data_IF_876659503776
#
_entry.id   IF_876659503776
#
_cell.length_a   1.000
_cell.length_b   1.000
_cell.length_c   1.000
_cell.angle_alpha   90.00
_cell.angle_beta   90.00
_cell.angle_gamma   90.00
#
_symmetry.space_group_name_H-M   'P 1'
#
loop_
_entity.id
_entity.type
_entity.pdbx_description
1 polymer ?
#
# COMPACT_ATOMS: atom_id res chain seq x y z
N UNK A 1 -3.65 9.12 -7.05
CA UNK A 1 -2.51 8.18 -6.60
C UNK A 1 -3.25 6.68 -6.44
N UNK A 2 -2.31 5.78 -6.19
CA UNK A 2 -2.87 4.53 -5.98
C UNK A 2 -3.08 4.30 -4.55
N UNK A 3 -3.74 3.70 -3.88
CA UNK A 3 -3.59 3.30 -2.25
C UNK A 3 -4.50 1.56 -2.64
N UNK A 4 -2.77 1.03 -1.37
CA UNK A 4 -3.06 -0.10 -1.49
C UNK A 4 -3.45 -0.36 -0.37
N UNK A 5 -4.26 -1.24 -0.10
CA UNK A 5 -4.79 -2.34 1.28
C UNK A 5 -5.23 -3.26 1.65
N UNK A 6 -4.81 -3.71 2.69
CA UNK A 6 -4.61 -5.23 2.59
C UNK A 6 -5.89 -5.42 4.47
N UNK A 7 -5.88 -6.87 4.35
CA UNK A 7 -6.99 -6.89 5.39
C UNK A 7 -6.52 -7.10 6.95
N UNK A 8 -6.82 -7.17 8.02
CA UNK A 8 -6.43 -7.30 9.32
C UNK A 8 -6.53 -8.90 9.11
N UNK A 9 -6.73 -9.78 8.78
CA UNK A 9 -6.21 -11.25 8.81
C UNK A 9 -4.65 -11.16 8.87
N UNK A 10 -3.74 -12.08 9.52
CA UNK A 10 -2.47 -12.39 10.01
C UNK A 10 -1.89 -13.01 8.56
N UNK A 11 -2.61 -13.58 7.66
CA UNK A 11 -1.48 -13.76 6.23
C UNK A 11 -1.42 -12.45 5.67
N UNK A 12 0.46 -12.94 5.32
CA UNK A 12 0.91 -11.81 4.61
C UNK A 12 0.54 -11.75 3.92
N UNK A 13 0.65 -10.27 2.77
CA UNK A 13 0.68 -10.08 1.46
C UNK A 13 1.80 -9.76 1.44
N UNK A 14 2.98 -9.83 1.41
CA UNK A 14 4.26 -10.02 0.90
C UNK A 14 4.23 -9.87 -0.32
N UNK A 15 3.87 -10.77 -1.03
CA UNK A 15 4.03 -10.82 -2.32
C UNK A 15 3.27 -9.70 -3.37
N UNK A 16 2.40 -9.18 -3.28
CA UNK A 16 1.20 -8.00 -3.14
C UNK A 16 2.65 -6.88 -3.37
N UNK A 17 2.84 -6.17 -1.55
CA UNK A 17 3.68 -5.20 -1.59
C UNK A 17 4.31 -5.21 -1.97
N UNK A 18 5.74 -6.59 -2.34
CA UNK A 18 6.43 -6.36 -3.03
C UNK A 18 6.66 -6.05 -4.69
N UNK A 19 5.69 -7.04 -5.03
CA UNK A 19 5.40 -6.08 -6.45
C UNK A 19 5.22 -5.12 -6.53
N UNK A 20 4.36 -4.24 -5.84
CA UNK A 20 4.05 -2.78 -5.84
C UNK A 20 4.94 -1.92 -5.82
N UNK A 21 5.86 -1.65 -4.71
CA UNK A 21 7.50 -1.58 -4.50
C UNK A 21 8.48 -1.35 -5.73
N UNK A 22 8.22 -2.82 -6.25
CA UNK A 22 9.37 -2.83 -7.31
C UNK A 22 8.96 -2.47 -8.14
N UNK A 23 7.66 -2.21 -8.38
CA UNK A 23 6.97 -1.54 -10.37
C UNK A 23 7.23 -0.09 -10.04
N UNK A 24 7.16 0.56 -8.38
CA UNK A 24 7.07 2.05 -8.31
C UNK A 24 8.94 2.18 -8.30
N UNK A 25 10.10 1.13 -7.44
CA UNK A 25 10.86 1.21 -7.99
C UNK A 25 11.71 1.57 -9.11
N UNK A 26 10.60 0.54 -10.08
CA UNK A 26 11.29 0.58 -11.81
C UNK A 26 10.81 1.91 -12.51
N UNK A 27 10.31 2.86 -11.88
CA UNK A 27 9.58 3.62 -12.30
C UNK A 27 8.29 3.31 -13.82
N UNK A 28 7.96 2.14 -13.53
CA UNK A 28 6.95 1.16 -14.36
C UNK A 28 5.48 2.07 -14.03
N UNK A 29 5.25 2.49 -12.31
CA UNK A 29 4.24 3.35 -11.73
C UNK A 29 4.88 4.82 -11.45
N UNK A 30 4.42 5.95 -12.33
CA UNK A 30 4.93 7.10 -12.24
C UNK A 30 3.93 7.60 -11.20
N UNK A 31 2.86 7.19 -10.73
CA UNK A 31 1.70 7.86 -9.74
C UNK A 31 1.98 7.62 -8.24
N UNK A 32 1.87 8.38 -7.53
CA UNK A 32 2.22 8.24 -5.91
C UNK A 32 1.64 7.14 -5.60
N UNK A 33 1.96 6.50 -4.67
CA UNK A 33 1.49 5.14 -3.63
C UNK A 33 1.60 4.73 -2.67
N UNK A 34 0.44 4.74 -1.53
CA UNK A 34 0.59 4.71 -0.23
C UNK A 34 -0.08 2.88 -0.16
N UNK A 35 0.41 2.77 0.73
CA UNK A 35 0.56 0.94 1.08
C UNK A 35 0.18 1.18 2.59
N UNK A 36 -0.95 0.16 2.92
CA UNK A 36 -0.90 -0.10 4.20
C UNK A 36 -0.77 -1.68 4.24
N UNK A 37 0.46 -2.11 5.05
CA UNK A 37 0.41 -3.36 5.04
C UNK A 37 0.50 -4.36 6.31
N UNK A 38 -0.64 -3.92 7.13
CA UNK A 38 -0.61 -4.57 8.41
C UNK A 38 -0.17 -5.58 8.76
N UNK A 39 -0.23 -6.91 8.71
CA UNK A 39 0.39 -7.88 8.95
C UNK A 39 1.95 -8.45 8.73
N UNK A 40 1.84 -8.04 7.31
CA UNK A 40 3.28 -8.28 6.51
C UNK A 40 4.46 -7.24 6.83
N UNK A 41 5.36 -8.78 6.63
CA UNK A 41 6.67 -8.07 7.56
C UNK A 41 7.24 -7.73 6.39
N UNK A 42 7.40 -7.36 5.24
CA UNK A 42 7.95 -6.51 4.46
C UNK A 42 7.86 -4.97 4.37
N UNK A 43 8.93 -4.18 4.60
CA UNK A 43 8.97 -2.89 4.24
C UNK A 43 9.49 -2.11 3.15
N UNK A 44 8.30 -1.58 2.45
CA UNK A 44 8.47 -1.20 1.30
C UNK A 44 9.80 0.41 1.17
N UNK A 45 10.69 0.69 0.03
CA UNK A 45 11.01 0.92 0.25
C UNK A 45 11.27 2.36 -0.90
N UNK A 46 10.31 2.20 -1.82
CA UNK A 46 9.82 2.91 -3.10
C UNK A 46 8.62 3.77 -2.96
N UNK A 47 7.91 3.08 -1.96
CA UNK A 47 6.38 3.98 -1.51
C UNK A 47 6.08 3.86 -0.32
N UNK A 48 5.37 5.07 0.00
CA UNK A 48 4.77 5.58 1.25
C UNK A 48 3.88 4.11 1.56
N UNK A 49 4.12 4.01 3.26
CA UNK A 49 3.71 3.21 3.50
C UNK A 49 3.23 3.37 5.45
N UNK A 50 2.28 2.59 5.66
CA UNK A 50 1.79 1.98 7.21
C UNK A 50 1.31 0.90 7.45
N UNK A 51 1.47 0.37 9.18
CA UNK A 51 0.74 -1.18 9.34
C UNK A 51 -0.37 -1.03 9.66
N UNK A 52 -0.76 -0.11 10.22
CA UNK A 52 -2.12 0.54 10.45
C UNK A 52 -2.83 1.59 9.91
N UNK A 53 -4.04 2.00 9.52
CA UNK A 53 -4.23 3.59 9.54
C UNK A 53 -5.78 3.22 10.03
N UNK A 54 -5.91 4.66 10.94
CA UNK A 54 -6.91 4.97 11.61
C UNK A 54 -8.06 4.84 10.24
N UNK A 55 -9.90 4.93 10.81
CA UNK A 55 -11.08 4.71 10.10
C UNK A 55 -10.71 5.83 9.38
N UNK A 56 -10.42 7.29 9.67
CA UNK A 56 -10.54 8.39 9.18
C UNK A 56 -9.53 8.89 8.08
N UNK A 57 -7.99 8.22 8.59
CA UNK A 57 -7.30 8.19 7.34
C UNK A 57 -7.59 7.29 6.05
N UNK A 58 -8.32 5.79 6.88
CA UNK A 58 -8.32 4.85 5.75
C UNK A 58 -10.04 5.73 4.11
N UNK A 59 -10.81 5.94 5.12
CA UNK A 59 -12.03 7.26 4.49
C UNK A 59 -10.78 7.91 3.55
N UNK A 60 -10.16 8.71 3.92
CA UNK A 60 -9.44 9.83 3.11
C UNK A 60 -8.28 9.18 2.06
N UNK A 61 -7.72 8.59 2.18
CA UNK A 61 -7.05 7.36 0.95
C UNK A 61 -7.85 7.27 0.45
N UNK A 62 -9.06 6.66 0.58
CA UNK A 62 -9.71 5.82 -0.43
C UNK A 62 -10.66 6.62 -0.69
N UNK A 63 -10.81 7.96 -0.49
CA UNK A 63 -11.23 8.76 -1.36
C UNK A 63 -10.54 9.94 -2.34
N UNK A 64 -9.23 10.19 -1.93
CA UNK A 64 -7.99 10.76 -2.74
C UNK A 64 -7.40 9.27 -3.98
N UNK A 65 -7.79 8.23 -3.49
CA UNK A 65 -7.18 6.87 -4.63
C UNK A 65 -8.24 7.13 -5.96
N UNK A 66 -7.13 7.48 -7.18
CA UNK A 66 -7.69 6.66 -8.33
C UNK A 66 -7.88 5.25 -8.64
N UNK A 67 -7.16 4.61 -7.98
CA UNK A 67 -7.04 3.42 -7.88
C UNK A 67 -7.19 2.59 -6.70
N UNK A 68 -7.67 2.13 -6.29
CA UNK A 68 -7.21 1.10 -4.78
C UNK A 68 -6.95 -0.63 -5.34
N UNK A 69 -6.25 -1.08 -4.32
CA UNK A 69 -5.69 -2.74 -4.55
C UNK A 69 -6.48 -3.24 -3.07
#
# INVERSE_FOLDING_TARGET
MIFVTVGTHEQQFNRLIKEVDRLKGTGAIDQEVFIQTGYSDFEPQNCQWSKFLSYDDMNSYMKEAEIVI
#
